data_IF_973493605952
#
_entry.id   IF_973493605952
#
_cell.length_a   1.000
_cell.length_b   1.000
_cell.length_c   1.000
_cell.angle_alpha   90.00
_cell.angle_beta   90.00
_cell.angle_gamma   90.00
#
_symmetry.space_group_name_H-M   'P 1'
#
loop_
_entity.id
_entity.type
_entity.pdbx_description
1 polymer ?
#
# COMPACT_ATOMS: atom_id res chain seq x y z
N UNK A 1 16.81 7.06 -33.67
CA UNK A 1 15.54 5.71 -33.03
C UNK A 1 16.72 4.93 -32.52
N UNK A 2 16.62 5.16 -30.87
CA UNK A 2 17.26 4.79 -29.79
C UNK A 2 16.28 4.05 -28.72
N UNK A 3 16.34 2.90 -28.66
CA UNK A 3 15.14 2.53 -27.15
C UNK A 3 16.11 2.52 -26.22
N UNK A 4 16.25 3.32 -25.24
CA UNK A 4 16.67 3.26 -24.07
C UNK A 4 15.23 3.05 -23.26
N UNK A 5 14.31 1.98 -23.04
CA UNK A 5 14.20 1.57 -22.15
C UNK A 5 14.35 1.76 -20.68
N UNK A 6 14.79 2.79 -20.05
CA UNK A 6 14.83 3.10 -18.93
C UNK A 6 13.65 3.15 -18.15
N UNK A 7 13.00 2.03 -17.60
CA UNK A 7 11.68 1.84 -16.26
C UNK A 7 12.59 2.73 -15.36
N UNK A 8 12.51 3.67 -15.09
CA UNK A 8 12.78 4.75 -14.03
C UNK A 8 11.59 3.83 -12.93
N UNK A 9 12.20 3.41 -12.06
CA UNK A 9 11.14 2.75 -11.01
C UNK A 9 11.81 4.35 -9.82
N UNK A 10 10.96 4.69 -9.83
CA UNK A 10 11.12 6.35 -9.49
C UNK A 10 10.73 6.01 -8.19
N UNK A 11 11.29 6.11 -7.07
CA UNK A 11 11.14 6.28 -5.44
C UNK A 11 10.30 6.53 -4.74
N UNK A 12 8.99 6.27 -4.54
CA UNK A 12 8.09 7.36 -4.31
C UNK A 12 8.01 7.89 -2.55
N UNK A 13 8.03 6.85 -1.56
CA UNK A 13 8.59 6.56 -0.58
C UNK A 13 8.31 5.28 0.79
N UNK A 14 9.22 5.43 1.60
CA UNK A 14 9.05 4.36 2.49
C UNK A 14 7.95 4.52 4.31
N UNK A 15 7.15 4.16 4.17
CA UNK A 15 6.79 3.77 5.75
C UNK A 15 6.65 2.96 6.40
N UNK A 16 7.17 3.27 7.82
CA UNK A 16 6.69 2.08 8.89
C UNK A 16 5.76 2.20 9.88
N UNK A 17 5.27 1.18 10.28
CA UNK A 17 4.35 1.20 11.14
C UNK A 17 3.90 -0.05 11.78
N UNK A 18 2.77 -0.14 11.85
CA UNK A 18 2.22 -1.79 12.28
C UNK A 18 1.34 -2.12 11.77
N UNK A 19 0.69 -3.24 11.23
CA UNK A 19 -0.43 -3.87 10.30
C UNK A 19 -0.81 -5.21 11.65
N UNK A 20 -1.71 -4.76 11.62
CA UNK A 20 -2.59 -5.95 13.28
C UNK A 20 -1.50 -6.36 14.28
N UNK A 21 -0.75 -5.46 15.04
CA UNK A 21 0.02 -5.45 15.77
C UNK A 21 1.41 -5.76 15.83
N UNK A 22 1.41 -6.29 14.15
CA UNK A 22 3.00 -6.76 14.03
C UNK A 22 3.67 -5.76 13.16
N UNK A 23 5.52 -5.55 13.18
CA UNK A 23 5.74 -4.47 12.17
C UNK A 23 5.38 -4.62 10.93
N UNK A 24 5.06 -3.23 10.05
CA UNK A 24 4.68 -3.39 9.01
C UNK A 24 5.56 -2.33 8.20
N UNK A 25 6.49 -2.16 6.90
CA UNK A 25 7.15 -1.96 6.05
C UNK A 25 6.14 -1.96 4.61
N UNK A 26 5.51 -0.38 3.99
CA UNK A 26 5.21 -0.05 3.47
C UNK A 26 6.06 0.83 2.36
N UNK A 27 6.51 -0.14 1.09
CA UNK A 27 7.10 0.84 -0.10
C UNK A 27 6.20 1.45 -1.14
N UNK A 28 6.35 2.63 -1.41
CA UNK A 28 5.75 2.89 -2.34
C UNK A 28 6.32 3.56 -3.39
N UNK A 29 6.15 2.92 -5.17
CA UNK A 29 7.15 3.07 -6.38
C UNK A 29 6.01 3.69 -7.37
N UNK A 30 6.62 3.82 -8.16
CA UNK A 30 6.51 4.39 -9.69
C UNK A 30 6.77 4.00 -10.49
N UNK A 31 6.19 3.51 -11.61
CA UNK A 31 6.06 2.51 -13.04
C UNK A 31 5.59 3.06 -14.04
N UNK A 32 5.94 3.84 -14.96
CA UNK A 32 5.25 4.51 -15.86
C UNK A 32 4.90 3.33 -17.15
N UNK A 33 5.23 2.36 -16.77
CA UNK A 33 4.69 1.55 -18.15
C UNK A 33 3.64 1.03 -17.82
N UNK A 34 2.84 1.48 -16.59
CA UNK A 34 1.61 0.40 -15.97
C UNK A 34 0.42 1.92 -16.57
N UNK A 35 -0.64 1.21 -16.98
CA UNK A 35 -2.15 2.19 -16.46
C UNK A 35 -2.38 2.51 -15.13
N UNK A 36 -1.86 1.94 -13.96
CA UNK A 36 -2.02 2.42 -12.68
C UNK A 36 -0.70 2.55 -12.37
N UNK A 37 0.26 3.54 -12.83
CA UNK A 37 1.61 3.60 -12.41
C UNK A 37 2.17 3.76 -10.99
N UNK A 38 1.41 3.99 -10.24
CA UNK A 38 1.61 4.57 -8.84
C UNK A 38 1.03 3.28 -7.89
N UNK A 39 2.27 2.44 -7.13
CA UNK A 39 2.10 1.03 -6.60
C UNK A 39 2.41 1.39 -4.76
N UNK A 40 1.93 0.45 -3.84
CA UNK A 40 2.48 0.30 -2.49
C UNK A 40 2.33 -0.90 -2.39
N UNK A 41 3.26 -1.64 -2.03
CA UNK A 41 3.77 -2.72 -1.39
C UNK A 41 3.81 -3.06 0.18
N UNK A 42 3.55 -3.80 0.88
CA UNK A 42 3.49 -4.00 2.09
C UNK A 42 4.43 -5.25 2.76
N UNK A 43 4.64 -5.49 3.55
CA UNK A 43 6.10 -6.34 3.77
C UNK A 43 4.93 -7.69 4.38
N UNK A 44 3.00 -7.31 4.50
CA UNK A 44 2.46 -8.35 5.19
C UNK A 44 1.87 -8.87 3.72
N UNK A 45 2.21 -8.95 2.59
CA UNK A 45 1.78 -9.03 1.76
C UNK A 45 0.86 -8.09 0.40
N UNK A 46 -0.06 -7.50 1.41
CA UNK A 46 -0.73 -6.76 0.49
C UNK A 46 -0.10 -5.61 -0.28
N UNK A 47 -1.00 -5.67 -1.37
CA UNK A 47 -0.22 -4.25 -2.20
C UNK A 47 -1.91 -3.64 -2.53
N UNK A 48 -1.49 -2.23 -3.41
CA UNK A 48 -2.28 -1.94 -4.51
C UNK A 48 -2.25 -0.97 -5.04
N UNK A 49 -2.32 -0.79 -6.41
CA UNK A 49 -1.95 0.48 -7.16
C UNK A 49 -2.89 1.56 -7.71
N UNK A 50 -2.40 2.28 -7.83
CA UNK A 50 -3.37 3.75 -8.24
C UNK A 50 -2.80 4.49 -9.77
N UNK A 51 -3.92 5.53 -9.94
CA UNK A 51 -3.24 5.83 -11.74
C UNK A 51 -2.89 6.95 -10.76
N UNK A 52 -3.07 7.67 -9.97
CA UNK A 52 -2.27 9.20 -9.60
C UNK A 52 -1.58 8.72 -8.39
N UNK A 53 -0.27 10.20 -8.12
CA UNK A 53 0.19 9.76 -6.61
C UNK A 53 -0.56 10.27 -5.30
N UNK A 54 -1.62 10.83 -5.11
CA UNK A 54 -2.50 11.78 -4.57
C UNK A 54 -2.72 9.85 -3.48
N UNK A 55 -3.52 8.79 -4.09
CA UNK A 55 -3.90 7.95 -3.58
C UNK A 55 -2.93 7.36 -3.07
N UNK A 56 -1.38 6.79 -3.51
CA UNK A 56 -0.50 5.84 -3.00
C UNK A 56 -0.06 5.97 -1.83
N UNK A 57 -0.14 7.68 -1.27
CA UNK A 57 0.60 7.83 -0.24
C UNK A 57 -0.33 8.03 1.03
N UNK A 58 -1.83 8.32 0.44
CA UNK A 58 -2.45 8.36 1.99
C UNK A 58 -3.10 6.77 2.53
N UNK A 59 -3.02 6.20 1.07
CA UNK A 59 -3.15 4.88 1.41
C UNK A 59 -2.22 3.44 2.52
N UNK A 60 -1.09 3.90 1.47
CA UNK A 60 0.31 3.48 2.51
C UNK A 60 0.16 4.26 3.97
N UNK A 61 0.02 5.40 4.32
CA UNK A 61 0.25 5.71 5.64
C UNK A 61 -0.94 4.90 6.38
N UNK A 62 -2.27 4.80 5.94
CA UNK A 62 -3.18 4.61 6.55
C UNK A 62 -3.37 2.72 6.82
N UNK A 63 -2.62 2.49 5.99
CA UNK A 63 -2.05 0.83 6.04
C UNK A 63 -0.97 0.22 6.96
N UNK A 64 -0.19 1.24 7.32
CA UNK A 64 0.90 1.04 8.29
C UNK A 64 0.28 1.95 9.52
N UNK A 65 -0.50 2.93 9.72
CA UNK A 65 -1.00 3.24 10.96
C UNK A 65 -2.90 3.42 10.81
N UNK A 66 -3.35 2.10 11.44
CA UNK A 66 -4.65 1.97 11.32
C UNK A 66 -5.05 2.91 12.34
N UNK A 67 -6.13 3.52 12.23
CA UNK A 67 -6.73 4.33 12.83
C UNK A 67 -7.93 3.24 14.11
N UNK A 68 -7.91 4.04 14.98
CA UNK A 68 -8.87 3.37 16.32
C UNK A 68 -10.49 2.76 15.26
N UNK A 69 -10.96 3.41 14.53
CA UNK A 69 -12.16 2.92 13.55
C UNK A 69 -12.01 2.14 12.98
N UNK A 70 -10.52 2.28 12.31
CA UNK A 70 -10.12 0.77 11.55
C UNK A 70 -9.98 -0.15 12.21
N UNK A 71 -9.22 -0.54 13.36
CA UNK A 71 -9.21 -1.47 14.36
C UNK A 71 -10.24 -2.05 14.72
N UNK A 72 -11.39 -1.25 14.67
CA UNK A 72 -12.83 -1.68 15.20
C UNK A 72 -13.21 -2.20 13.86
N UNK A 73 -13.30 -2.20 12.88
CA UNK A 73 -13.77 -2.39 11.54
C UNK A 73 -13.31 -3.73 11.07
N UNK A 74 -11.52 -3.86 11.39
CA UNK A 74 -11.09 -5.43 11.20
C UNK A 74 -11.20 -5.98 12.49
N UNK A 75 -11.36 -5.83 13.88
CA UNK A 75 -12.32 -6.56 14.41
C UNK A 75 -13.45 -7.18 14.48
N UNK A 76 -14.64 -5.87 13.97
CA UNK A 76 -15.92 -6.67 13.59
C UNK A 76 -15.86 -7.67 12.05
N UNK A 77 -15.05 -7.35 11.33
CA UNK A 77 -14.63 -8.32 9.93
C UNK A 77 -14.27 -9.40 10.54
N UNK A 78 -13.14 -9.79 10.79
CA UNK A 78 -13.30 -10.58 11.79
C UNK A 78 -14.32 -11.67 12.74
N UNK A 79 -14.87 -10.93 13.44
CA UNK A 79 -16.31 -11.38 14.07
C UNK A 79 -16.96 -12.36 13.34
N UNK A 80 -17.46 -11.51 12.17
CA UNK A 80 -18.47 -11.30 11.62
C UNK A 80 -18.36 -13.00 10.44
N UNK A 81 -16.64 -12.91 10.16
CA UNK A 81 -15.93 -14.20 9.31
C UNK A 81 -15.95 -15.32 10.21
N UNK A 82 -16.12 -15.51 11.27
CA UNK A 82 -15.85 -16.42 12.09
C UNK A 82 -17.00 -17.23 12.82
N UNK A 83 -18.09 -15.80 12.72
CA UNK A 83 -19.94 -16.70 12.85
C UNK A 83 -20.37 -17.29 11.69
N UNK A 84 -19.86 -17.52 10.25
CA UNK A 84 -20.35 -18.46 9.33
C UNK A 84 -19.43 -19.61 9.76
#
# INVERSE_FOLDING_TARGET
>A
MKPQSEKTVFWVGTFHGSHDGLPAKVTATHDDTRLEPYVWTCTCGASRSFPTVHGVFDTAWRHTHPSRFDRLRSWATRRFRTAR
#
